data_IF_221573959640
#
_entry.id   IF_221573959640
#
_cell.length_a   1.000
_cell.length_b   1.000
_cell.length_c   1.000
_cell.angle_alpha   90.00
_cell.angle_beta   90.00
_cell.angle_gamma   90.00
#
_symmetry.space_group_name_H-M   'P 1'
#
loop_
_entity.id
_entity.type
_entity.pdbx_description
1 polymer ?
#
# COMPACT_ATOMS: atom_id res chain seq x y z
N UNK A 1 58.87 36.68 5.78
CA UNK A 1 58.21 35.93 5.48
C UNK A 1 57.10 36.47 4.94
N UNK A 2 56.61 36.29 3.69
CA UNK A 2 55.93 37.14 2.48
C UNK A 2 54.77 35.88 2.35
N UNK A 3 53.87 36.98 2.70
CA UNK A 3 51.97 36.24 2.61
C UNK A 3 51.75 36.44 1.64
N UNK A 4 51.27 35.54 0.75
CA UNK A 4 50.69 36.14 -0.61
C UNK A 4 48.90 35.91 -0.37
N UNK A 5 48.06 37.17 -1.14
CA UNK A 5 47.23 37.44 -1.17
C UNK A 5 46.09 36.17 -1.83
N UNK A 6 45.05 35.89 -0.30
CA UNK A 6 43.83 35.25 -0.78
C UNK A 6 43.39 35.35 -1.56
N UNK A 7 43.18 34.80 -3.00
CA UNK A 7 42.18 34.92 -4.15
C UNK A 7 40.47 35.26 -3.55
N UNK A 8 40.18 36.98 -3.83
CA UNK A 8 38.61 37.08 -3.49
C UNK A 8 37.44 36.17 -4.28
N UNK A 9 38.04 34.93 -5.19
CA UNK A 9 37.26 34.13 -6.17
C UNK A 9 36.70 32.99 -5.38
N UNK A 10 37.72 32.19 -4.66
CA UNK A 10 36.80 31.67 -3.52
C UNK A 10 36.32 31.81 -2.64
N UNK A 11 36.48 33.03 -1.98
CA UNK A 11 35.51 33.20 -0.83
C UNK A 11 33.71 33.88 -1.45
N UNK A 12 33.79 33.71 -2.77
CA UNK A 12 32.41 33.87 -3.37
C UNK A 12 32.07 32.62 -3.69
N UNK A 13 33.00 31.49 -4.30
CA UNK A 13 32.09 30.29 -4.16
C UNK A 13 31.99 29.54 -3.09
N UNK A 14 32.68 29.74 -2.25
CA UNK A 14 31.81 29.21 -0.70
C UNK A 14 30.87 29.32 -0.17
N UNK A 15 30.42 31.12 -0.35
CA UNK A 15 29.54 31.60 -0.21
C UNK A 15 28.42 31.04 -0.85
N UNK A 16 27.92 31.04 -2.40
CA UNK A 16 26.92 30.60 -3.42
C UNK A 16 26.86 29.60 -2.66
N UNK A 17 27.78 28.46 -2.75
CA UNK A 17 27.76 27.42 -2.08
C UNK A 17 26.31 27.49 -0.81
N UNK A 18 26.87 27.99 0.23
CA UNK A 18 25.80 28.39 1.76
C UNK A 18 24.59 28.69 1.01
N UNK A 19 24.62 29.58 -0.32
CA UNK A 19 23.27 30.04 0.13
C UNK A 19 22.47 29.22 -0.97
N UNK A 20 23.40 28.01 -1.73
CA UNK A 20 22.14 27.04 -2.44
C UNK A 20 21.86 26.36 -1.25
N UNK A 21 22.24 25.70 -0.52
CA UNK A 21 22.19 24.84 0.60
C UNK A 21 20.89 25.25 1.51
N UNK A 22 20.93 26.67 1.42
CA UNK A 22 19.97 27.46 2.38
C UNK A 22 18.25 27.31 1.78
N UNK A 23 18.72 27.87 0.18
CA UNK A 23 17.32 27.77 -0.57
C UNK A 23 17.05 26.36 -0.81
N UNK A 24 18.10 25.25 -1.34
CA UNK A 24 17.60 23.72 -1.28
C UNK A 24 16.45 23.68 0.43
N UNK A 25 16.83 23.93 1.27
CA UNK A 25 16.40 23.47 2.91
C UNK A 25 15.28 24.45 2.40
N UNK A 26 15.08 25.50 2.37
CA UNK A 26 13.70 26.25 2.23
C UNK A 26 12.90 26.00 1.59
N UNK A 27 13.46 25.37 0.21
CA UNK A 27 12.15 24.64 -0.50
C UNK A 27 11.58 23.46 0.25
N UNK A 28 12.53 22.20 0.57
CA UNK A 28 12.51 21.07 0.90
C UNK A 28 11.18 21.00 2.45
N UNK A 29 11.30 22.68 2.83
CA UNK A 29 10.38 23.28 4.08
C UNK A 29 9.01 23.65 3.81
N UNK A 30 8.98 24.31 2.27
CA UNK A 30 7.57 24.67 2.07
C UNK A 30 7.07 23.22 1.29
N UNK A 31 7.61 22.34 0.30
CA UNK A 31 6.98 21.25 -0.12
C UNK A 31 6.26 20.33 1.40
N UNK A 32 7.24 20.40 2.41
CA UNK A 32 6.58 19.50 3.63
C UNK A 32 5.59 20.60 4.13
N UNK A 33 5.37 21.51 4.71
CA UNK A 33 3.88 22.29 4.73
C UNK A 33 3.33 23.02 3.86
N UNK A 34 3.27 22.52 2.85
CA UNK A 34 2.07 22.07 1.68
C UNK A 34 1.89 20.92 1.93
N UNK A 35 2.40 19.37 1.56
CA UNK A 35 1.82 18.58 2.48
C UNK A 35 1.22 18.18 3.50
N UNK A 36 1.39 18.77 4.35
CA UNK A 36 1.23 18.91 6.34
C UNK A 36 -0.61 19.17 5.77
N UNK A 37 -0.24 20.77 5.24
CA UNK A 37 -1.36 21.45 4.97
C UNK A 37 -2.47 20.78 4.28
N UNK A 38 -2.15 20.21 3.14
CA UNK A 38 -2.81 19.23 2.74
C UNK A 38 -3.90 17.55 2.94
N UNK A 39 -3.17 17.13 3.87
CA UNK A 39 -3.13 16.30 4.96
C UNK A 39 -4.16 16.86 5.75
N UNK A 40 -4.26 17.85 6.49
CA UNK A 40 -5.25 18.80 7.17
C UNK A 40 -6.17 19.33 6.87
N UNK A 41 -6.50 19.67 4.96
CA UNK A 41 -7.62 20.10 4.70
C UNK A 41 -8.73 18.33 4.24
N UNK A 42 -7.77 17.25 3.89
CA UNK A 42 -8.49 16.12 3.76
C UNK A 42 -9.28 15.37 4.82
N UNK A 43 -8.49 15.35 6.08
CA UNK A 43 -8.93 15.18 7.13
C UNK A 43 -10.20 16.20 7.58
N UNK A 44 -10.37 17.21 7.11
CA UNK A 44 -11.40 18.45 7.53
C UNK A 44 -12.82 17.66 6.90
N UNK A 45 -12.24 17.45 5.61
CA UNK A 45 -13.24 17.45 4.43
C UNK A 45 -13.78 16.10 5.14
N UNK A 46 -13.32 15.14 5.22
CA UNK A 46 -14.03 13.63 5.82
C UNK A 46 -14.37 13.80 7.36
N UNK A 47 -13.99 14.95 7.96
CA UNK A 47 -14.95 15.46 9.29
C UNK A 47 -16.47 15.76 8.78
N UNK A 48 -16.15 16.55 8.29
CA UNK A 48 -17.35 17.18 7.55
C UNK A 48 -18.43 16.27 7.30
N UNK A 49 -17.56 15.52 6.21
CA UNK A 49 -19.05 14.13 5.70
C UNK A 49 -19.63 13.23 6.80
N UNK A 50 -18.78 12.86 7.23
CA UNK A 50 -18.94 12.58 9.08
C UNK A 50 -20.34 12.95 9.90
N UNK A 51 -20.08 14.20 9.56
CA UNK A 51 -20.80 14.99 10.83
C UNK A 51 -22.61 15.26 9.66
N UNK A 52 -22.11 15.52 8.75
CA UNK A 52 -23.64 15.42 7.92
C UNK A 52 -24.43 14.38 7.46
N UNK A 53 -23.98 13.24 7.84
CA UNK A 53 -24.02 11.39 8.31
C UNK A 53 -24.76 11.57 9.37
N UNK A 54 -24.47 12.21 10.22
CA UNK A 54 -25.26 12.51 11.57
C UNK A 54 -26.71 12.96 11.53
N UNK A 55 -26.78 14.12 11.39
CA UNK A 55 -27.73 14.91 10.57
C UNK A 55 -29.05 13.84 10.20
N UNK A 56 -29.40 13.45 8.77
CA UNK A 56 -29.77 12.01 8.64
C UNK A 56 -30.24 11.06 9.16
N UNK A 57 -30.78 10.77 10.48
CA UNK A 57 -30.76 9.72 11.14
C UNK A 57 -31.98 10.16 11.93
N UNK A 58 -33.59 9.71 11.05
CA UNK A 58 -35.00 9.33 11.06
C UNK A 58 -35.07 7.71 10.29
N UNK A 59 -35.36 6.70 10.33
CA UNK A 59 -35.63 5.85 11.86
C UNK A 59 -35.89 4.63 11.08
N UNK A 60 -35.75 3.35 12.14
CA UNK A 60 -35.83 2.03 12.13
C UNK A 60 -35.63 1.54 10.78
N UNK A 61 -36.02 2.09 9.43
CA UNK A 61 -34.98 1.10 8.06
C UNK A 61 -34.08 0.74 7.97
N UNK A 62 -32.76 1.94 8.47
CA UNK A 62 -30.89 1.66 8.88
C UNK A 62 -30.34 0.52 9.07
N UNK A 63 -31.92 0.04 10.65
CA UNK A 63 -31.25 -1.24 10.86
C UNK A 63 -31.99 -2.53 10.18
N UNK A 64 -32.75 -2.26 10.09
CA UNK A 64 -33.13 -3.15 9.24
C UNK A 64 -32.43 -3.94 7.72
N UNK A 65 -32.02 -2.78 7.37
CA UNK A 65 -30.99 -3.10 6.76
C UNK A 65 -29.87 -3.03 6.78
N UNK A 66 -28.80 -2.88 7.81
CA UNK A 66 -27.79 -3.04 8.13
C UNK A 66 -27.94 -5.05 8.72
N UNK A 67 -28.90 -5.46 9.28
CA UNK A 67 -29.23 -6.68 9.92
C UNK A 67 -29.03 -7.60 8.48
N UNK A 68 -29.90 -7.44 7.55
CA UNK A 68 -30.20 -7.75 6.22
C UNK A 68 -28.98 -8.10 5.35
N UNK A 69 -27.61 -7.45 5.95
CA UNK A 69 -25.75 -7.64 5.19
C UNK A 69 -25.14 -7.98 6.46
N UNK A 70 -25.70 -8.75 7.41
CA UNK A 70 -24.62 -8.83 8.62
C UNK A 70 -23.87 -10.45 7.89
N UNK A 71 -24.30 -11.19 7.25
CA UNK A 71 -23.19 -12.03 6.35
C UNK A 71 -22.40 -11.46 5.79
N UNK A 72 -22.15 -9.90 5.01
CA UNK A 72 -21.20 -9.28 4.23
C UNK A 72 -20.10 -9.09 5.14
N UNK A 73 -20.29 -8.44 6.18
CA UNK A 73 -19.91 -7.61 7.21
C UNK A 73 -18.72 -8.86 8.36
N UNK A 74 -18.85 -10.36 7.93
CA UNK A 74 -18.25 -10.64 8.94
C UNK A 74 -16.92 -10.69 9.29
N UNK A 75 -16.62 -10.53 10.05
CA UNK A 75 -15.17 -9.88 10.77
C UNK A 75 -13.88 -11.25 10.11
N UNK A 76 -14.62 -12.42 10.22
CA UNK A 76 -13.65 -13.48 10.07
C UNK A 76 -13.77 -13.86 8.90
N UNK A 77 -12.17 -14.86 8.41
CA UNK A 77 -12.60 -15.07 6.52
C UNK A 77 -13.40 -16.42 6.68
N UNK A 78 -13.96 -16.57 5.29
CA UNK A 78 -14.74 -17.80 5.80
C UNK A 78 -13.82 -18.79 5.39
N UNK A 79 -13.74 -20.17 6.21
CA UNK A 79 -13.30 -21.13 5.82
C UNK A 79 -13.47 -22.05 4.36
N UNK A 80 -14.72 -21.30 3.87
CA UNK A 80 -14.71 -21.87 2.59
C UNK A 80 -13.98 -21.35 1.07
N UNK A 81 -13.10 -22.17 0.31
CA UNK A 81 -13.30 -21.21 -1.15
C UNK A 81 -14.57 -20.29 -1.69
N UNK A 82 -13.99 -19.09 -2.11
CA UNK A 82 -14.89 -17.94 -2.31
C UNK A 82 -15.73 -18.55 -3.70
N UNK A 83 -16.27 -17.86 -4.01
CA UNK A 83 -17.62 -18.44 -4.93
C UNK A 83 -17.07 -18.12 -6.31
N UNK A 84 -17.40 -18.79 -7.62
CA UNK A 84 -16.41 -18.73 -9.04
C UNK A 84 -17.49 -17.33 -8.97
N UNK A 85 -16.94 -16.73 -9.47
CA UNK A 85 -17.97 -15.25 -10.27
C UNK A 85 -17.68 -14.69 -11.43
N UNK A 86 -17.02 -15.77 -12.44
CA UNK A 86 -16.54 -15.56 -13.78
C UNK A 86 -15.55 -15.25 -14.65
N UNK A 87 -14.86 -14.33 -13.20
CA UNK A 87 -13.30 -13.91 -13.38
C UNK A 87 -12.43 -14.37 -11.86
N UNK A 88 -11.18 -15.34 -12.66
CA UNK A 88 -10.35 -15.31 -11.94
C UNK A 88 -8.81 -14.50 -11.89
N UNK A 89 -8.04 -14.70 -10.79
CA UNK A 89 -6.27 -13.92 -10.76
C UNK A 89 -5.73 -14.97 -11.47
N UNK A 90 -5.45 -14.55 -13.03
CA UNK A 90 -4.76 -15.48 -13.61
C UNK A 90 -3.32 -14.67 -12.99
N UNK A 91 -2.27 -15.61 -12.83
CA UNK A 91 -1.00 -15.15 -12.76
C UNK A 91 -0.17 -15.22 -14.28
N UNK A 92 0.11 -14.88 -14.93
CA UNK A 92 0.61 -14.75 -16.36
C UNK A 92 1.91 -14.40 -16.28
N UNK A 93 3.09 -15.22 -16.49
CA UNK A 93 4.40 -14.98 -16.89
C UNK A 93 5.14 -14.35 -17.86
N UNK A 94 6.06 -13.35 -17.85
CA UNK A 94 6.64 -13.11 -19.00
C UNK A 94 7.18 -14.03 -19.74
N UNK A 95 7.86 -14.38 -20.98
CA UNK A 95 7.91 -15.57 -21.92
C UNK A 95 8.96 -15.96 -21.79
N UNK A 96 9.29 -17.31 -21.53
CA UNK A 96 10.59 -18.13 -21.09
C UNK A 96 10.77 -17.41 -19.60
N UNK A 97 10.36 -16.77 -18.83
CA UNK A 97 10.59 -17.33 -17.27
C UNK A 97 10.83 -18.65 -16.50
N UNK A 98 11.54 -18.63 -15.97
CA UNK A 98 11.98 -19.43 -15.07
C UNK A 98 11.74 -19.45 -13.27
N UNK A 99 11.01 -20.46 -13.09
CA UNK A 99 9.79 -20.54 -11.97
C UNK A 99 10.73 -20.55 -10.60
N UNK A 100 10.81 -19.75 -9.98
CA UNK A 100 12.05 -19.89 -8.47
C UNK A 100 11.73 -21.00 -7.63
N UNK A 101 13.08 -21.92 -7.90
CA UNK A 101 13.30 -22.59 -6.67
C UNK A 101 14.09 -22.83 -6.14
N UNK A 102 13.84 -21.14 -4.85
CA UNK A 102 14.72 -20.81 -3.73
C UNK A 102 14.03 -22.10 -2.21
N UNK A 103 15.80 -22.51 -2.29
CA UNK A 103 15.94 -23.43 -0.83
C UNK A 103 14.88 -21.90 0.10
N UNK A 104 13.89 -22.69 1.04
CA UNK A 104 13.60 -22.28 2.34
C UNK A 104 14.76 -22.19 2.92
N UNK A 105 13.95 -21.02 3.92
CA UNK A 105 15.35 -20.25 4.78
C UNK A 105 15.77 -21.41 5.86
N UNK A 106 14.64 -22.73 6.30
CA UNK A 106 15.33 -23.69 6.76
C UNK A 106 14.11 -25.02 6.92
N UNK A 107 13.86 -25.67 5.89
CA UNK A 107 13.31 -26.65 5.95
C UNK A 107 14.39 -28.11 5.70
N UNK A 108 14.34 -29.10 7.02
CA UNK A 108 15.25 -30.19 6.45
C UNK A 108 14.03 -31.38 6.62
N UNK A 109 13.05 -30.99 5.80
CA UNK A 109 12.28 -31.87 5.06
C UNK A 109 12.15 -32.44 3.52
N UNK A 110 12.64 -33.59 3.75
CA UNK A 110 12.94 -34.42 2.23
C UNK A 110 12.23 -35.14 1.46
N UNK A 111 10.79 -34.83 2.39
CA UNK A 111 9.95 -35.42 1.64
C UNK A 111 8.70 -34.06 0.85
N UNK A 112 9.15 -33.23 0.53
CA UNK A 112 8.07 -32.15 0.35
C UNK A 112 8.51 -31.49 -1.13
N UNK A 113 9.62 -31.73 -1.43
CA UNK A 113 10.04 -30.40 -2.56
C UNK A 113 9.64 -30.96 -3.63
N UNK A 114 9.31 -32.29 -4.58
CA UNK A 114 9.17 -32.67 -5.56
C UNK A 114 8.05 -32.52 -6.43
N UNK A 115 7.07 -31.24 -5.55
CA UNK A 115 5.74 -31.86 -6.37
C UNK A 115 5.75 -30.66 -6.85
N UNK A 116 6.07 -29.21 -6.52
CA UNK A 116 5.65 -28.08 -6.81
C UNK A 116 7.21 -27.14 -7.45
N UNK A 117 6.79 -26.76 -8.71
CA UNK A 117 7.64 -26.29 -9.82
C UNK A 117 8.21 -25.34 -9.29
N UNK A 118 8.16 -24.39 -8.14
CA UNK A 118 8.27 -23.08 -7.61
C UNK A 118 8.04 -23.09 -6.14
N UNK A 119 9.19 -22.79 -5.47
CA UNK A 119 9.81 -22.51 -4.09
C UNK A 119 9.75 -21.15 -3.99
N UNK A 120 9.16 -20.59 -2.90
CA UNK A 120 9.30 -19.03 -2.31
C UNK A 120 9.07 -19.41 -0.50
N UNK A 121 10.28 -18.72 -0.41
CA UNK A 121 10.42 -18.48 1.50
C UNK A 121 9.54 -17.86 2.26
N UNK A 122 8.55 -18.40 2.83
CA UNK A 122 7.85 -17.98 3.82
C UNK A 122 8.82 -17.37 5.19
N UNK A 123 8.02 -15.86 5.84
CA UNK A 123 8.88 -15.10 6.46
C UNK A 123 8.08 -15.10 8.02
N UNK A 124 7.67 -15.55 9.07
CA UNK A 124 7.34 -14.99 10.08
C UNK A 124 7.43 -13.32 10.92
N UNK A 125 6.46 -12.63 10.89
CA UNK A 125 6.73 -11.01 10.91
C UNK A 125 5.74 -10.70 12.21
N UNK A 126 6.35 -10.15 12.97
CA UNK A 126 5.53 -9.62 14.59
C UNK A 126 4.49 -8.61 14.71
N UNK A 127 3.28 -8.26 14.30
CA UNK A 127 2.55 -7.04 14.76
C UNK A 127 2.76 -6.53 15.98
N UNK A 128 2.63 -5.67 16.00
CA UNK A 128 2.66 -4.41 17.42
C UNK A 128 1.45 -4.86 18.36
N UNK A 129 0.60 -5.79 18.13
CA UNK A 129 -0.35 -6.27 18.84
C UNK A 129 0.07 -7.63 19.45
N UNK A 130 1.35 -7.92 19.17
CA UNK A 130 1.66 -9.19 19.86
C UNK A 130 1.74 -10.41 18.69
N UNK A 131 0.68 -10.36 18.14
CA UNK A 131 0.53 -11.75 17.01
C UNK A 131 1.16 -11.62 15.99
N UNK A 132 1.40 -12.73 15.36
CA UNK A 132 2.23 -13.30 14.03
C UNK A 132 1.95 -13.03 13.05
N UNK A 133 2.08 -12.32 11.81
CA UNK A 133 1.67 -12.95 10.22
C UNK A 133 2.81 -13.83 9.51
N UNK A 134 2.15 -14.55 8.19
CA UNK A 134 2.80 -15.29 7.17
C UNK A 134 3.43 -14.47 6.48
N UNK A 135 4.35 -13.67 5.78
CA UNK A 135 4.82 -13.43 4.67
C UNK A 135 5.11 -14.17 3.79
N UNK A 136 4.74 -14.83 2.52
CA UNK A 136 5.57 -15.25 1.72
C UNK A 136 6.27 -14.09 1.20
N UNK A 137 7.77 -14.27 0.74
CA UNK A 137 8.71 -13.95 -0.51
C UNK A 137 8.32 -13.70 -1.46
N UNK A 138 7.62 -13.11 -2.68
CA UNK A 138 7.29 -12.88 -3.77
C UNK A 138 8.31 -12.24 -4.42
N UNK A 139 9.09 -11.60 -4.34
CA UNK A 139 9.27 -10.03 -5.08
C UNK A 139 10.05 -11.36 -6.46
N UNK A 140 10.48 -12.46 -5.73
CA UNK A 140 10.60 -12.98 -7.41
C UNK A 140 9.74 -13.84 -8.34
N UNK A 141 8.82 -13.92 -7.93
CA UNK A 141 7.65 -14.12 -8.24
C UNK A 141 7.55 -12.82 -9.12
N UNK A 142 6.88 -11.69 -8.22
CA UNK A 142 6.25 -10.42 -8.92
C UNK A 142 7.47 -10.32 -9.84
N UNK A 143 9.05 -10.43 -9.69
CA UNK A 143 9.71 -10.04 -11.14
C UNK A 143 9.52 -10.46 -12.45
N UNK A 144 9.14 -11.85 -12.46
CA UNK A 144 8.98 -12.47 -13.49
C UNK A 144 7.16 -12.47 -13.83
N UNK A 145 6.20 -12.22 -12.98
CA UNK A 145 4.95 -11.86 -13.47
C UNK A 145 4.65 -10.99 -14.46
N UNK A 146 3.95 -10.89 -15.44
CA UNK A 146 3.43 -10.12 -16.11
C UNK A 146 2.46 -8.86 -15.95
N UNK A 147 2.37 -7.38 -15.33
CA UNK A 147 2.00 -6.70 -14.94
C UNK A 147 0.57 -6.00 -15.49
N UNK A 148 -0.35 -6.41 -14.70
CA UNK A 148 -1.66 -6.30 -15.22
C UNK A 148 -1.98 -4.98 -14.89
N UNK A 149 -2.18 -4.18 -15.87
CA UNK A 149 -2.21 -2.31 -15.91
C UNK A 149 -3.90 -1.81 -15.34
N UNK A 150 -4.28 -1.89 -14.66
CA UNK A 150 -5.82 -1.77 -14.57
C UNK A 150 -5.80 -0.34 -14.28
N UNK A 151 -6.15 0.69 -14.75
CA UNK A 151 -5.94 2.15 -14.11
C UNK A 151 -7.13 2.09 -12.60
N UNK A 152 -6.08 2.69 -11.94
CA UNK A 152 -6.29 2.70 -10.65
C UNK A 152 -6.27 4.30 -10.64
N UNK A 153 -7.94 4.80 -10.52
CA UNK A 153 -8.27 6.48 -10.71
C UNK A 153 -7.43 6.44 -9.14
N UNK A 154 -6.67 8.49 -9.52
CA UNK A 154 -6.77 9.44 -8.74
C UNK A 154 -7.77 9.55 -7.56
N UNK A 155 -7.35 9.34 -6.06
CA UNK A 155 -8.32 9.47 -5.13
C UNK A 155 -8.99 10.44 -5.26
N UNK A 156 -8.24 12.00 -5.64
CA UNK A 156 -9.19 13.21 -5.70
C UNK A 156 -10.07 13.21 -6.64
N UNK A 157 -9.79 12.80 -8.02
CA UNK A 157 -10.41 12.65 -8.92
C UNK A 157 -12.39 11.98 -8.76
N UNK A 158 -12.15 11.15 -7.64
CA UNK A 158 -13.42 10.53 -7.24
C UNK A 158 -14.06 11.35 -6.11
N UNK A 159 -13.59 12.21 -5.18
CA UNK A 159 -13.44 12.38 -4.35
C UNK A 159 -15.41 13.01 -4.04
N UNK A 160 -15.82 13.96 -5.72
CA UNK A 160 -16.75 14.75 -5.35
C UNK A 160 -17.71 13.96 -6.10
N UNK A 161 -17.71 12.69 -6.17
CA UNK A 161 -18.66 11.49 -6.77
C UNK A 161 -19.11 10.97 -5.78
N UNK A 162 -18.09 10.35 -4.12
CA UNK A 162 -18.04 9.58 -3.01
C UNK A 162 -19.24 10.16 -2.31
N UNK A 163 -20.44 9.04 -2.27
CA UNK A 163 -21.45 9.26 -1.22
C UNK A 163 -21.77 8.04 -0.07
N UNK A 164 -20.52 6.94 0.31
CA UNK A 164 -20.44 6.34 1.41
C UNK A 164 -19.33 5.76 1.01
N UNK A 165 -18.36 4.94 2.09
CA UNK A 165 -17.50 4.13 2.00
C UNK A 165 -17.61 2.92 2.49
N UNK A 166 -17.16 1.81 1.75
CA UNK A 166 -17.24 0.33 2.36
C UNK A 166 -15.77 0.01 1.92
N UNK A 167 -15.47 -0.91 3.25
CA UNK A 167 -13.88 -1.26 2.82
C UNK A 167 -14.14 -2.31 3.03
N UNK A 168 -13.77 -3.69 2.09
CA UNK A 168 -13.40 -4.81 2.26
C UNK A 168 -12.10 -5.04 2.99
N UNK A 169 -12.10 -6.23 4.06
CA UNK A 169 -10.87 -6.43 4.80
C UNK A 169 -10.40 -7.64 4.53
N UNK A 170 -11.07 -8.11 3.81
CA UNK A 170 -10.61 -10.05 3.31
C UNK A 170 -10.84 -9.82 1.54
N UNK A 171 -10.52 -8.82 1.02
CA UNK A 171 -10.73 -8.69 -0.59
C UNK A 171 -9.86 -9.50 -1.51
N UNK A 172 -8.69 -9.78 -0.76
CA UNK A 172 -7.69 -10.74 -1.54
C UNK A 172 -8.01 -12.07 -1.21
N UNK A 173 -8.66 -12.75 -0.33
CA UNK A 173 -9.44 -13.88 0.20
C UNK A 173 -10.40 -14.27 -0.76
N UNK A 174 -11.42 -13.12 -1.20
CA UNK A 174 -12.83 -13.15 -1.88
C UNK A 174 -12.43 -13.50 -3.33
N UNK A 175 -10.95 -13.47 -4.05
CA UNK A 175 -10.68 -13.53 -5.31
C UNK A 175 -10.27 -15.44 -5.39
N UNK A 176 -10.51 -15.39 -6.20
CA UNK A 176 -10.14 -17.26 -6.66
C UNK A 176 -8.83 -16.96 -7.53
N UNK A 177 -7.61 -17.33 -7.58
CA UNK A 177 -6.75 -18.36 -8.14
C UNK A 177 -6.67 -19.11 -9.21
#
# INVERSE_FOLDING_TARGET
>A
MIGLPIDSREQKLDQNEVEERKKKQKEKKERKNKGEKRKKDVMSKATMCLKDSKRLTKKKDEKQMLESFLDVYSKDIPHRLPPIKGREHQIDFNMGAILPNRATYRANTKESIEIFPCVVPVILVSKKDGSWRMCMDCRSINAITDGYRHLIHHLENLLDELHSKIVLCSGYYEIRI
#
